data_IF_411782600705
#
_entry.id   IF_411782600705
#
_cell.length_a   1.000
_cell.length_b   1.000
_cell.length_c   1.000
_cell.angle_alpha   90.00
_cell.angle_beta   90.00
_cell.angle_gamma   90.00
#
_symmetry.space_group_name_H-M   'P 1'
#
loop_
_entity.id
_entity.type
_entity.pdbx_description
1 polymer ?
#
# COMPACT_ATOMS: atom_id res chain seq x y z
N UNK A 3 9.86 36.85 10.08
CA UNK A 3 9.34 37.55 11.25
C UNK A 3 7.81 37.48 11.29
N UNK A 4 7.24 36.77 10.32
CA UNK A 4 5.78 36.65 10.19
C UNK A 4 5.28 35.39 10.90
N UNK A 5 3.99 35.39 11.18
CA UNK A 5 3.29 34.25 11.77
C UNK A 5 2.19 33.78 10.82
N UNK A 6 1.49 32.73 11.22
CA UNK A 6 0.41 32.16 10.42
C UNK A 6 -0.68 31.66 11.36
N UNK A 7 -1.93 31.78 10.91
CA UNK A 7 -3.07 31.37 11.71
C UNK A 7 -3.35 29.88 11.53
N UNK A 8 -3.64 29.20 12.63
CA UNK A 8 -3.92 27.76 12.60
C UNK A 8 -5.40 27.42 12.60
N UNK A 9 -6.27 28.31 13.10
CA UNK A 9 -7.69 28.03 13.19
C UNK A 9 -8.47 29.28 12.80
N UNK A 10 -9.79 29.20 12.91
CA UNK A 10 -10.65 30.36 12.73
C UNK A 10 -10.99 30.95 14.09
N UNK A 11 -11.05 32.28 14.16
CA UNK A 11 -11.37 32.97 15.40
C UNK A 11 -12.28 34.15 15.11
N UNK A 12 -13.28 34.36 15.97
CA UNK A 12 -14.19 35.49 15.87
C UNK A 12 -13.93 36.47 16.99
N UNK A 13 -14.00 37.76 16.67
CA UNK A 13 -13.72 38.80 17.65
C UNK A 13 -14.78 38.78 18.75
N UNK A 14 -14.34 38.80 20.00
CA UNK A 14 -15.23 38.86 21.15
C UNK A 14 -15.29 40.24 21.79
N UNK A 15 -14.22 41.02 21.69
CA UNK A 15 -14.14 42.36 22.24
C UNK A 15 -14.06 43.35 21.08
N UNK A 16 -13.86 44.63 21.41
CA UNK A 16 -13.70 45.67 20.41
C UNK A 16 -12.24 45.94 20.04
N UNK A 17 -11.29 45.22 20.65
CA UNK A 17 -9.88 45.44 20.41
C UNK A 17 -9.16 44.22 19.87
N UNK A 18 -9.86 43.10 19.68
CA UNK A 18 -9.26 41.88 19.16
C UNK A 18 -9.52 41.77 17.67
N UNK A 19 -8.95 40.74 17.06
CA UNK A 19 -8.94 40.58 15.61
C UNK A 19 -9.56 39.26 15.21
N UNK A 20 -10.46 39.30 14.22
CA UNK A 20 -11.03 38.10 13.65
C UNK A 20 -10.18 37.65 12.47
N UNK A 21 -9.95 36.34 12.38
CA UNK A 21 -9.12 35.81 11.31
C UNK A 21 -9.54 34.38 10.99
N UNK A 22 -9.21 33.95 9.78
CA UNK A 22 -9.52 32.63 9.28
C UNK A 22 -8.26 31.77 9.25
N UNK A 23 -8.42 30.46 9.37
CA UNK A 23 -7.29 29.54 9.30
C UNK A 23 -6.48 29.79 8.03
N UNK A 24 -5.16 29.76 8.17
CA UNK A 24 -4.27 30.02 7.06
C UNK A 24 -3.91 31.47 6.85
N UNK A 25 -4.52 32.39 7.60
CA UNK A 25 -4.23 33.81 7.43
C UNK A 25 -2.83 34.13 7.96
N UNK A 26 -2.02 34.75 7.13
CA UNK A 26 -0.66 35.12 7.54
C UNK A 26 -0.72 36.42 8.32
N UNK A 27 -0.24 36.38 9.56
CA UNK A 27 -0.28 37.53 10.45
C UNK A 27 1.13 38.04 10.72
N UNK A 28 1.20 39.27 11.21
CA UNK A 28 2.47 39.91 11.55
C UNK A 28 2.42 40.31 13.02
N UNK A 29 3.19 39.63 13.86
CA UNK A 29 3.22 39.94 15.28
C UNK A 29 4.02 41.23 15.46
N UNK A 30 3.34 42.30 15.85
CA UNK A 30 3.99 43.60 16.02
C UNK A 30 4.32 43.90 17.48
N UNK A 31 3.79 43.12 18.42
CA UNK A 31 4.06 43.34 19.84
C UNK A 31 3.69 42.08 20.59
N UNK A 32 4.69 41.40 21.15
CA UNK A 32 4.48 40.17 21.90
C UNK A 32 4.96 40.30 23.35
N UNK A 33 4.85 41.50 23.90
CA UNK A 33 5.12 41.80 25.31
C UNK A 33 3.96 41.47 26.22
N UNK A 34 3.01 40.65 25.76
CA UNK A 34 1.86 40.23 26.54
C UNK A 34 1.82 38.70 26.55
N UNK A 35 1.55 38.13 27.73
CA UNK A 35 1.68 36.68 27.87
C UNK A 35 0.62 35.91 27.10
N UNK A 36 -0.63 36.37 27.14
CA UNK A 36 -1.73 35.67 26.47
C UNK A 36 -2.09 36.25 25.11
N UNK A 37 -2.51 37.52 25.05
CA UNK A 37 -3.01 38.10 23.81
C UNK A 37 -1.97 39.04 23.21
N UNK A 38 -1.57 38.75 21.98
CA UNK A 38 -0.61 39.54 21.23
C UNK A 38 -1.31 40.49 20.28
N UNK A 39 -0.61 41.57 19.92
CA UNK A 39 -1.12 42.54 18.96
C UNK A 39 -0.55 42.19 17.59
N UNK A 40 -1.42 41.86 16.64
CA UNK A 40 -1.01 41.37 15.34
C UNK A 40 -1.63 42.22 14.24
N UNK A 41 -0.98 42.18 13.08
CA UNK A 41 -1.42 42.88 11.88
C UNK A 41 -1.60 41.84 10.78
N UNK A 42 -2.84 41.65 10.33
CA UNK A 42 -3.12 40.67 9.30
C UNK A 42 -2.54 41.14 7.96
N UNK A 43 -1.71 40.31 7.35
CA UNK A 43 -1.06 40.67 6.09
C UNK A 43 -1.98 40.57 4.89
N UNK A 44 -3.12 39.88 5.03
CA UNK A 44 -4.05 39.70 3.92
C UNK A 44 -5.21 40.70 3.97
N UNK A 45 -5.84 40.88 5.12
CA UNK A 45 -6.96 41.80 5.26
C UNK A 45 -6.53 43.20 5.73
N UNK A 46 -5.30 43.37 6.19
CA UNK A 46 -4.84 44.66 6.64
C UNK A 46 -5.38 45.11 7.98
N UNK A 47 -6.07 44.24 8.71
CA UNK A 47 -6.64 44.59 10.00
C UNK A 47 -5.63 44.37 11.11
N UNK A 48 -5.70 45.23 12.13
CA UNK A 48 -4.87 45.12 13.31
C UNK A 48 -5.75 44.87 14.54
N UNK A 49 -5.30 43.98 15.41
CA UNK A 49 -6.05 43.67 16.61
C UNK A 49 -5.31 42.64 17.44
N UNK A 50 -5.87 42.35 18.60
CA UNK A 50 -5.28 41.40 19.53
C UNK A 50 -5.74 39.98 19.18
N UNK A 51 -4.77 39.08 19.04
CA UNK A 51 -5.06 37.68 18.71
C UNK A 51 -4.65 36.80 19.88
N UNK A 52 -5.31 35.66 20.08
CA UNK A 52 -4.83 34.70 21.08
C UNK A 52 -3.56 34.02 20.58
N UNK A 53 -2.53 33.99 21.44
CA UNK A 53 -1.22 33.51 21.01
C UNK A 53 -1.20 32.01 20.72
N UNK A 54 -2.17 31.26 21.25
CA UNK A 54 -2.22 29.82 21.01
C UNK A 54 -2.80 29.46 19.65
N UNK A 55 -3.43 30.42 18.96
CA UNK A 55 -4.02 30.18 17.66
C UNK A 55 -3.03 30.32 16.51
N UNK A 56 -1.79 30.74 16.78
CA UNK A 56 -0.81 30.99 15.74
C UNK A 56 0.47 30.21 16.04
N UNK A 57 1.36 30.20 15.05
CA UNK A 57 2.65 29.54 15.16
C UNK A 57 3.59 30.20 14.18
N UNK A 58 4.90 30.19 14.45
CA UNK A 58 5.85 30.84 13.53
C UNK A 58 5.80 30.24 12.13
N UNK A 59 6.00 31.11 11.14
CA UNK A 59 6.00 30.68 9.75
C UNK A 59 7.18 29.76 9.50
N UNK A 60 6.93 28.70 8.71
CA UNK A 60 7.94 27.70 8.38
C UNK A 60 8.46 26.98 9.63
N UNK A 61 7.61 26.83 10.64
CA UNK A 61 7.92 26.02 11.80
C UNK A 61 7.23 24.66 11.65
N UNK A 62 7.45 23.78 12.62
CA UNK A 62 6.85 22.45 12.56
C UNK A 62 5.40 22.48 13.01
N UNK A 63 5.08 23.31 13.98
CA UNK A 63 3.70 23.42 14.48
C UNK A 63 2.79 24.20 13.53
N UNK A 64 3.35 24.90 12.54
CA UNK A 64 2.57 25.71 11.63
C UNK A 64 1.98 24.92 10.48
N UNK A 65 2.41 23.67 10.30
CA UNK A 65 1.91 22.86 9.19
C UNK A 65 0.49 22.39 9.46
N UNK A 66 -0.27 22.24 8.38
CA UNK A 66 -1.68 21.87 8.49
C UNK A 66 -1.87 20.43 8.93
N UNK A 67 -0.89 19.55 8.67
CA UNK A 67 -1.01 18.15 9.03
C UNK A 67 -0.36 17.80 10.35
N UNK A 68 0.24 18.77 11.03
CA UNK A 68 0.84 18.53 12.34
C UNK A 68 -0.24 18.72 13.40
N UNK A 69 -0.45 17.69 14.23
CA UNK A 69 -1.53 17.70 15.21
C UNK A 69 -1.03 17.67 16.64
N UNK A 70 0.29 17.67 16.85
CA UNK A 70 0.83 17.78 18.19
C UNK A 70 0.74 16.51 19.01
N UNK A 71 0.37 16.65 20.28
CA UNK A 71 0.38 15.54 21.23
C UNK A 71 -0.95 14.79 21.26
N UNK A 72 -1.52 14.49 20.10
CA UNK A 72 -2.77 13.74 20.04
C UNK A 72 -2.46 12.25 20.19
N UNK A 73 -3.25 11.56 20.99
CA UNK A 73 -3.02 10.17 21.29
C UNK A 73 -3.35 9.29 20.08
N UNK A 74 -2.87 8.04 20.14
CA UNK A 74 -3.15 7.09 19.06
C UNK A 74 -4.64 6.79 18.96
N UNK A 75 -5.31 6.64 20.10
CA UNK A 75 -6.76 6.40 20.09
C UNK A 75 -7.49 7.57 19.45
N UNK A 76 -7.12 8.79 19.81
CA UNK A 76 -7.76 9.98 19.24
C UNK A 76 -7.34 10.22 17.80
N UNK A 77 -6.15 9.75 17.41
CA UNK A 77 -5.69 9.96 16.04
C UNK A 77 -6.47 9.11 15.04
N UNK A 78 -6.84 7.88 15.43
CA UNK A 78 -7.60 7.03 14.54
C UNK A 78 -9.03 7.53 14.36
N UNK A 79 -9.54 8.27 15.35
CA UNK A 79 -10.92 8.74 15.27
C UNK A 79 -11.08 9.77 14.15
N UNK A 80 -10.07 10.60 13.93
CA UNK A 80 -10.15 11.59 12.86
C UNK A 80 -9.98 10.93 11.49
N UNK A 81 -9.08 9.95 11.38
CA UNK A 81 -8.80 9.32 10.10
C UNK A 81 -9.89 8.35 9.68
N UNK A 82 -10.57 7.71 10.64
CA UNK A 82 -11.63 6.76 10.32
C UNK A 82 -12.90 7.43 9.80
N UNK A 83 -12.90 8.73 9.55
CA UNK A 83 -14.10 9.39 9.03
C UNK A 83 -14.40 8.89 7.62
N UNK A 84 -15.70 8.75 7.32
CA UNK A 84 -16.11 8.23 6.02
C UNK A 84 -15.75 9.19 4.89
N UNK A 85 -15.66 10.49 5.18
CA UNK A 85 -15.29 11.46 4.14
C UNK A 85 -13.83 11.32 3.72
N UNK A 86 -12.98 10.89 4.64
CA UNK A 86 -11.55 10.80 4.35
C UNK A 86 -11.25 9.71 3.33
N UNK A 87 -10.66 10.04 2.19
CA UNK A 87 -10.27 8.99 1.23
C UNK A 87 -9.06 8.22 1.72
N UNK A 88 -8.65 7.22 0.95
CA UNK A 88 -7.46 6.45 1.31
C UNK A 88 -6.22 7.32 1.17
N UNK A 89 -5.44 7.41 2.24
CA UNK A 89 -4.28 8.27 2.27
C UNK A 89 -4.39 9.45 3.22
N UNK A 90 -5.55 9.65 3.85
CA UNK A 90 -5.68 10.73 4.82
C UNK A 90 -4.74 10.49 6.00
N UNK A 91 -3.90 11.48 6.29
CA UNK A 91 -2.80 11.28 7.23
C UNK A 91 -2.70 12.47 8.19
N UNK A 92 -1.84 12.30 9.19
CA UNK A 92 -1.50 13.33 10.16
C UNK A 92 -0.23 12.89 10.88
N UNK A 93 0.52 13.87 11.38
CA UNK A 93 1.77 13.61 12.10
C UNK A 93 1.57 14.00 13.56
N UNK A 94 1.84 13.06 14.46
CA UNK A 94 1.66 13.24 15.89
C UNK A 94 2.95 12.94 16.63
N UNK A 95 3.05 13.47 17.85
CA UNK A 95 4.18 13.18 18.71
C UNK A 95 4.11 11.74 19.21
N UNK A 96 5.25 11.05 19.18
CA UNK A 96 5.30 9.68 19.66
C UNK A 96 5.16 9.66 21.18
N UNK A 97 4.08 9.06 21.67
CA UNK A 97 3.86 8.97 23.11
C UNK A 97 4.83 8.00 23.78
N UNK A 98 5.36 7.03 23.04
CA UNK A 98 6.28 6.07 23.62
C UNK A 98 7.68 6.66 23.77
N UNK A 99 8.18 7.32 22.72
CA UNK A 99 9.53 7.89 22.70
C UNK A 99 9.43 9.41 22.61
N UNK A 100 9.98 10.09 23.60
CA UNK A 100 10.02 11.55 23.56
C UNK A 100 10.96 12.03 22.46
N UNK A 101 10.59 13.12 21.79
CA UNK A 101 11.35 13.65 20.68
C UNK A 101 11.11 12.98 19.35
N UNK A 102 10.43 11.84 19.33
CA UNK A 102 10.09 11.14 18.10
C UNK A 102 8.65 11.45 17.69
N UNK A 103 8.28 10.98 16.50
CA UNK A 103 6.96 11.26 15.95
C UNK A 103 6.40 9.99 15.30
N UNK A 104 5.08 9.95 15.22
CA UNK A 104 4.36 8.87 14.54
C UNK A 104 3.55 9.43 13.39
N UNK A 105 3.47 8.67 12.30
CA UNK A 105 2.71 9.04 11.11
C UNK A 105 1.52 8.10 11.01
N UNK A 106 0.31 8.65 11.14
CA UNK A 106 -0.92 7.87 11.12
C UNK A 106 -1.65 8.15 9.81
N UNK A 107 -1.83 7.10 9.00
CA UNK A 107 -2.48 7.21 7.70
C UNK A 107 -3.66 6.25 7.65
N UNK A 108 -4.70 6.64 6.90
CA UNK A 108 -5.86 5.78 6.68
C UNK A 108 -5.61 4.87 5.49
N UNK A 109 -6.01 3.60 5.63
CA UNK A 109 -5.74 2.60 4.61
C UNK A 109 -6.94 1.66 4.50
N UNK A 110 -7.12 1.10 3.30
CA UNK A 110 -8.18 0.14 3.00
C UNK A 110 -7.56 -1.16 2.52
N UNK A 111 -7.49 -2.15 3.40
CA UNK A 111 -7.03 -3.49 3.03
C UNK A 111 -8.24 -4.37 2.68
N UNK A 112 -8.14 -5.08 1.57
CA UNK A 112 -9.25 -5.94 1.13
C UNK A 112 -9.52 -7.08 2.11
N UNK A 113 -8.58 -7.37 3.01
CA UNK A 113 -8.76 -8.44 3.99
C UNK A 113 -9.28 -7.94 5.33
N UNK A 114 -8.89 -6.73 5.75
CA UNK A 114 -9.35 -6.18 7.02
C UNK A 114 -10.35 -5.05 6.86
N UNK A 115 -10.56 -4.56 5.63
CA UNK A 115 -11.45 -3.43 5.45
C UNK A 115 -10.73 -2.12 5.69
N UNK A 116 -11.49 -1.11 6.13
CA UNK A 116 -10.91 0.18 6.46
C UNK A 116 -10.09 0.08 7.73
N UNK A 117 -8.88 0.63 7.70
CA UNK A 117 -7.96 0.55 8.84
C UNK A 117 -7.06 1.77 8.82
N UNK A 118 -6.24 1.89 9.88
CA UNK A 118 -5.30 2.98 10.04
C UNK A 118 -3.91 2.41 10.21
N UNK A 119 -2.96 2.88 9.41
CA UNK A 119 -1.56 2.46 9.49
C UNK A 119 -0.76 3.51 10.25
N UNK A 120 -0.02 3.06 11.26
CA UNK A 120 0.82 3.95 12.07
C UNK A 120 2.28 3.64 11.82
N UNK A 121 3.03 4.62 11.34
CA UNK A 121 4.47 4.50 11.14
C UNK A 121 5.19 5.45 12.08
N UNK A 122 6.09 4.91 12.91
CA UNK A 122 6.86 5.72 13.85
C UNK A 122 8.08 6.29 13.14
N UNK A 123 8.25 7.61 13.24
CA UNK A 123 9.38 8.32 12.66
C UNK A 123 10.44 8.51 13.74
N UNK A 124 11.66 8.08 13.45
CA UNK A 124 12.75 8.12 14.40
C UNK A 124 13.63 9.34 14.15
N UNK A 125 14.11 9.95 15.23
CA UNK A 125 14.95 11.14 15.17
C UNK A 125 16.40 10.75 15.31
N UNK A 126 17.22 11.09 14.32
CA UNK A 126 18.65 10.82 14.39
C UNK A 126 19.32 11.74 15.41
N UNK A 127 20.49 11.32 15.88
CA UNK A 127 21.25 12.17 16.78
C UNK A 127 21.74 13.44 16.08
N UNK A 128 21.97 13.36 14.76
CA UNK A 128 22.32 14.54 13.99
C UNK A 128 21.14 15.48 13.79
N UNK A 129 19.92 15.03 14.06
CA UNK A 129 18.73 15.83 13.86
C UNK A 129 17.88 15.40 12.70
N UNK A 130 18.15 14.24 12.10
CA UNK A 130 17.44 13.79 10.94
C UNK A 130 16.30 12.83 11.26
N UNK A 131 15.32 12.78 10.36
CA UNK A 131 14.15 11.93 10.52
C UNK A 131 14.12 10.86 9.42
N UNK A 132 13.61 9.68 9.77
CA UNK A 132 13.52 8.59 8.82
C UNK A 132 12.47 7.60 9.28
N UNK A 133 11.89 6.89 8.32
CA UNK A 133 11.05 5.74 8.60
C UNK A 133 11.80 4.44 8.29
N UNK A 134 12.48 4.40 7.14
CA UNK A 134 13.41 3.34 6.78
C UNK A 134 14.80 3.93 6.57
N UNK A 135 15.81 3.08 6.75
CA UNK A 135 17.20 3.52 6.61
C UNK A 135 17.54 3.90 5.18
N UNK A 136 16.73 3.46 4.20
CA UNK A 136 17.02 3.73 2.80
C UNK A 136 16.81 5.19 2.42
N UNK A 137 16.00 5.92 3.19
CA UNK A 137 15.74 7.32 2.90
C UNK A 137 15.62 8.08 4.20
N UNK A 138 16.51 9.05 4.40
CA UNK A 138 16.50 9.88 5.59
C UNK A 138 16.11 11.29 5.21
N UNK A 139 15.65 12.04 6.21
CA UNK A 139 15.17 13.40 5.99
C UNK A 139 15.74 14.30 7.07
N UNK A 140 15.68 15.60 6.82
CA UNK A 140 16.11 16.62 7.76
C UNK A 140 14.96 17.26 8.52
N UNK A 141 13.77 17.34 7.92
CA UNK A 141 12.61 17.90 8.58
C UNK A 141 11.38 17.10 8.19
N UNK A 142 10.34 17.22 9.02
CA UNK A 142 9.09 16.50 8.79
C UNK A 142 8.32 17.04 7.59
N UNK A 143 8.43 18.33 7.29
CA UNK A 143 7.67 18.90 6.19
C UNK A 143 8.08 18.30 4.85
N UNK A 144 9.39 18.21 4.62
CA UNK A 144 9.89 17.62 3.38
C UNK A 144 9.69 16.11 3.36
N UNK A 145 9.63 15.47 4.53
CA UNK A 145 9.32 14.05 4.57
C UNK A 145 7.94 13.79 3.99
N UNK A 146 6.97 14.63 4.36
CA UNK A 146 5.61 14.47 3.87
C UNK A 146 5.55 14.69 2.36
N UNK A 147 6.32 15.66 1.86
CA UNK A 147 6.31 15.94 0.43
C UNK A 147 6.81 14.75 -0.39
N UNK A 148 7.70 13.93 0.17
CA UNK A 148 8.14 12.71 -0.49
C UNK A 148 7.01 11.69 -0.52
N UNK A 149 6.57 11.24 0.66
CA UNK A 149 5.59 10.19 0.75
C UNK A 149 4.23 10.60 0.22
N UNK A 150 4.07 11.87 -0.15
CA UNK A 150 2.87 12.31 -0.83
C UNK A 150 2.94 12.18 -2.35
N UNK A 151 4.15 12.03 -2.90
CA UNK A 151 4.28 11.81 -4.33
C UNK A 151 4.30 10.32 -4.67
N UNK A 152 5.06 9.55 -3.90
CA UNK A 152 5.16 8.11 -4.08
C UNK A 152 5.01 7.43 -2.74
N UNK A 153 4.46 6.22 -2.75
CA UNK A 153 4.34 5.44 -1.52
C UNK A 153 5.71 5.12 -0.95
N UNK A 154 6.49 4.31 -1.67
CA UNK A 154 7.86 3.95 -1.30
C UNK A 154 7.95 3.42 0.13
N UNK A 155 7.44 2.20 0.31
CA UNK A 155 7.45 1.53 1.59
C UNK A 155 6.15 1.63 2.36
N UNK A 156 5.35 2.65 2.08
CA UNK A 156 4.06 2.84 2.72
C UNK A 156 2.99 2.08 1.94
N UNK A 157 1.93 1.69 2.65
CA UNK A 157 0.85 0.97 1.99
C UNK A 157 0.12 1.83 0.96
N UNK A 158 0.18 3.15 1.11
CA UNK A 158 -0.40 4.06 0.15
C UNK A 158 0.31 5.40 0.24
N UNK A 159 0.23 6.18 -0.84
CA UNK A 159 0.84 7.50 -0.84
C UNK A 159 0.02 8.47 -0.01
N UNK A 160 0.71 9.44 0.57
CA UNK A 160 0.03 10.47 1.36
C UNK A 160 -0.78 11.37 0.43
N UNK A 161 -2.06 11.53 0.75
CA UNK A 161 -2.96 12.28 -0.11
C UNK A 161 -3.60 13.46 0.62
N UNK A 162 -4.66 13.19 1.36
CA UNK A 162 -5.48 14.22 1.98
C UNK A 162 -4.97 14.51 3.39
N UNK A 163 -4.91 15.80 3.74
CA UNK A 163 -4.60 16.20 5.11
C UNK A 163 -5.86 16.04 5.95
N UNK A 164 -5.72 15.49 7.14
CA UNK A 164 -6.86 15.24 8.02
C UNK A 164 -7.55 16.53 8.45
N UNK A 165 -8.77 16.76 7.95
CA UNK A 165 -9.52 17.96 8.31
C UNK A 165 -10.25 17.74 9.63
N UNK A 166 -11.20 18.61 9.92
CA UNK A 166 -12.06 18.50 11.11
C UNK A 166 -11.23 18.42 12.39
N UNK A 167 -10.44 19.46 12.64
CA UNK A 167 -9.67 19.56 13.87
C UNK A 167 -10.33 20.65 14.70
N UNK A 168 -10.76 20.26 15.91
CA UNK A 168 -11.41 21.17 16.84
C UNK A 168 -10.50 22.36 17.16
N UNK A 169 -11.10 23.54 17.25
CA UNK A 169 -10.36 24.76 17.55
C UNK A 169 -10.12 24.83 19.06
N UNK A 170 -8.90 25.10 19.51
CA UNK A 170 -8.62 25.10 20.94
C UNK A 170 -9.31 26.24 21.68
N UNK A 171 -9.37 26.08 22.99
CA UNK A 171 -10.04 27.04 23.85
C UNK A 171 -9.24 28.34 23.94
N UNK A 172 -9.90 29.45 23.68
CA UNK A 172 -9.23 30.75 23.76
C UNK A 172 -8.91 31.09 25.21
N UNK A 173 -7.68 31.49 25.52
CA UNK A 173 -7.32 31.81 26.91
C UNK A 173 -7.86 33.16 27.33
N UNK A 174 -8.27 33.24 28.59
CA UNK A 174 -8.81 34.47 29.15
C UNK A 174 -7.67 35.37 29.65
N UNK A 175 -7.99 36.64 29.82
CA UNK A 175 -7.02 37.62 30.33
C UNK A 175 -7.73 38.85 30.89
N UNK B 3 -6.40 -25.47 -30.29
CA UNK B 3 -6.22 -26.90 -30.09
C UNK B 3 -4.77 -27.23 -29.72
N UNK B 4 -3.95 -26.19 -29.60
CA UNK B 4 -2.54 -26.37 -29.30
C UNK B 4 -2.31 -26.35 -27.79
N UNK B 5 -1.14 -26.84 -27.39
CA UNK B 5 -0.72 -26.88 -26.00
C UNK B 5 0.54 -26.04 -25.82
N UNK B 6 1.00 -25.96 -24.57
CA UNK B 6 2.21 -25.21 -24.24
C UNK B 6 2.92 -25.93 -23.11
N UNK B 7 4.25 -25.90 -23.14
CA UNK B 7 5.08 -26.57 -22.16
C UNK B 7 5.29 -25.68 -20.94
N UNK B 8 5.25 -26.28 -19.76
CA UNK B 8 5.46 -25.56 -18.51
C UNK B 8 6.88 -25.65 -18.00
N UNK B 9 7.63 -26.67 -18.42
CA UNK B 9 9.01 -26.87 -17.97
C UNK B 9 9.85 -27.32 -19.15
N UNK B 10 11.11 -27.62 -18.88
CA UNK B 10 12.03 -28.19 -19.85
C UNK B 10 12.07 -29.71 -19.72
N UNK B 11 12.28 -30.38 -20.85
CA UNK B 11 12.37 -31.83 -20.90
C UNK B 11 13.55 -32.23 -21.78
N UNK B 12 14.31 -33.21 -21.30
CA UNK B 12 15.44 -33.77 -22.01
C UNK B 12 15.12 -35.20 -22.42
N UNK B 13 15.58 -35.59 -23.60
CA UNK B 13 15.26 -36.91 -24.13
C UNK B 13 15.88 -38.02 -23.28
N UNK B 14 15.07 -39.01 -22.92
CA UNK B 14 15.54 -40.16 -22.15
C UNK B 14 15.67 -41.43 -22.97
N UNK B 15 14.82 -41.63 -23.97
CA UNK B 15 14.85 -42.79 -24.84
C UNK B 15 15.00 -42.30 -26.29
N UNK B 16 14.83 -43.23 -27.23
CA UNK B 16 14.87 -42.93 -28.66
C UNK B 16 13.50 -42.56 -29.22
N UNK B 17 12.46 -42.52 -28.40
CA UNK B 17 11.11 -42.28 -28.89
C UNK B 17 10.46 -41.03 -28.29
N UNK B 18 11.12 -40.33 -27.38
CA UNK B 18 10.55 -39.14 -26.78
C UNK B 18 11.12 -37.87 -27.40
N UNK B 19 10.56 -36.73 -26.99
CA UNK B 19 10.87 -35.43 -27.57
C UNK B 19 11.31 -34.46 -26.48
N UNK B 20 12.41 -33.75 -26.72
CA UNK B 20 12.90 -32.72 -25.82
C UNK B 20 12.36 -31.36 -26.21
N UNK B 21 12.02 -30.55 -25.20
CA UNK B 21 11.43 -29.23 -25.44
C UNK B 21 11.80 -28.30 -24.30
N UNK B 22 11.70 -26.99 -24.57
CA UNK B 22 12.00 -25.94 -23.61
C UNK B 22 10.70 -25.33 -23.09
N UNK B 23 10.76 -24.81 -21.86
CA UNK B 23 9.60 -24.15 -21.25
C UNK B 23 9.07 -23.04 -22.15
N UNK B 24 7.75 -22.98 -22.28
CA UNK B 24 7.10 -22.00 -23.13
C UNK B 24 6.91 -22.41 -24.57
N UNK B 25 7.47 -23.55 -24.97
CA UNK B 25 7.36 -24.01 -26.35
C UNK B 25 5.95 -24.53 -26.62
N UNK B 26 5.33 -24.02 -27.68
CA UNK B 26 3.97 -24.41 -28.05
C UNK B 26 3.97 -25.74 -28.78
N UNK B 27 3.23 -26.71 -28.26
CA UNK B 27 3.16 -28.05 -28.82
C UNK B 27 1.80 -28.33 -29.42
N UNK B 28 1.76 -29.34 -30.30
CA UNK B 28 0.53 -29.79 -30.95
C UNK B 28 0.37 -31.28 -30.69
N UNK B 29 -0.64 -31.65 -29.93
CA UNK B 29 -0.90 -33.06 -29.60
C UNK B 29 -1.47 -33.76 -30.82
N UNK B 30 -0.70 -34.69 -31.40
CA UNK B 30 -1.12 -35.41 -32.59
C UNK B 30 -1.73 -36.78 -32.28
N UNK B 31 -1.55 -37.30 -31.07
CA UNK B 31 -2.10 -38.60 -30.71
C UNK B 31 -2.07 -38.72 -29.18
N UNK B 32 -3.25 -38.73 -28.57
CA UNK B 32 -3.38 -38.86 -27.13
C UNK B 32 -4.18 -40.10 -26.76
N UNK B 33 -4.07 -41.17 -27.54
CA UNK B 33 -4.72 -42.41 -27.17
C UNK B 33 -3.94 -43.21 -26.12
N UNK B 34 -2.96 -42.57 -25.49
CA UNK B 34 -2.26 -43.15 -24.35
C UNK B 34 -2.31 -42.10 -23.23
N UNK B 35 -2.73 -42.54 -22.04
CA UNK B 35 -2.95 -41.61 -20.94
C UNK B 35 -1.66 -41.09 -20.35
N UNK B 36 -0.62 -41.93 -20.33
CA UNK B 36 0.61 -41.59 -19.63
C UNK B 36 1.52 -40.73 -20.50
N UNK B 37 1.92 -41.24 -21.65
CA UNK B 37 2.79 -40.52 -22.56
C UNK B 37 2.01 -40.11 -23.80
N UNK B 38 2.01 -38.81 -24.10
CA UNK B 38 1.32 -38.30 -25.28
C UNK B 38 2.31 -38.14 -26.44
N UNK B 39 1.78 -38.20 -27.65
CA UNK B 39 2.55 -37.97 -28.86
C UNK B 39 2.30 -36.54 -29.35
N UNK B 40 3.35 -35.72 -29.39
CA UNK B 40 3.22 -34.30 -29.70
C UNK B 40 4.16 -33.92 -30.84
N UNK B 41 3.82 -32.81 -31.50
CA UNK B 41 4.60 -32.25 -32.59
C UNK B 41 4.98 -30.83 -32.22
N UNK B 42 6.28 -30.58 -32.03
CA UNK B 42 6.75 -29.26 -31.64
C UNK B 42 6.58 -28.26 -32.78
N UNK B 43 5.91 -27.14 -32.48
CA UNK B 43 5.62 -26.14 -33.50
C UNK B 43 6.82 -25.27 -33.85
N UNK B 44 7.84 -25.22 -32.99
CA UNK B 44 9.00 -24.38 -33.22
C UNK B 44 10.17 -25.15 -33.83
N UNK B 45 10.47 -26.33 -33.29
CA UNK B 45 11.58 -27.13 -33.80
C UNK B 45 11.16 -28.11 -34.89
N UNK B 46 9.86 -28.30 -35.09
CA UNK B 46 9.39 -29.23 -36.10
C UNK B 46 9.56 -30.68 -35.76
N UNK B 47 9.94 -31.00 -34.53
CA UNK B 47 10.18 -32.37 -34.12
C UNK B 47 8.88 -33.01 -33.63
N UNK B 48 8.75 -34.32 -33.87
CA UNK B 48 7.64 -35.11 -33.36
C UNK B 48 8.19 -36.17 -32.43
N UNK B 49 7.50 -36.38 -31.31
CA UNK B 49 7.95 -37.37 -30.35
C UNK B 49 6.99 -37.47 -29.19
N UNK B 50 7.30 -38.41 -28.29
CA UNK B 50 6.47 -38.64 -27.12
C UNK B 50 6.86 -37.70 -25.98
N UNK B 51 5.87 -37.01 -25.43
CA UNK B 51 6.12 -36.10 -24.31
C UNK B 51 5.37 -36.62 -23.10
N UNK B 52 5.87 -36.39 -21.88
CA UNK B 52 5.08 -36.67 -20.68
C UNK B 52 3.97 -35.63 -20.52
N UNK B 53 2.75 -36.11 -20.28
CA UNK B 53 1.58 -35.25 -20.28
C UNK B 53 1.58 -34.25 -19.12
N UNK B 54 2.36 -34.47 -18.08
CA UNK B 54 2.38 -33.55 -16.94
C UNK B 54 3.19 -32.28 -17.21
N UNK B 55 3.99 -32.25 -18.27
CA UNK B 55 4.79 -31.08 -18.60
C UNK B 55 4.02 -30.03 -19.41
N UNK B 56 2.77 -30.30 -19.79
CA UNK B 56 2.04 -29.42 -20.67
C UNK B 56 0.70 -29.04 -20.03
N UNK B 57 0.05 -28.05 -20.63
CA UNK B 57 -1.26 -27.58 -20.22
C UNK B 57 -1.89 -26.90 -21.44
N UNK B 58 -3.21 -26.84 -21.53
CA UNK B 58 -3.84 -26.20 -22.68
C UNK B 58 -3.39 -24.75 -22.82
N UNK B 59 -3.25 -24.30 -24.06
CA UNK B 59 -2.81 -22.94 -24.32
C UNK B 59 -3.82 -21.93 -23.83
N UNK B 60 -3.33 -20.88 -23.15
CA UNK B 60 -4.17 -19.81 -22.62
C UNK B 60 -5.22 -20.35 -21.64
N UNK B 61 -4.89 -21.40 -20.91
CA UNK B 61 -5.73 -21.92 -19.85
C UNK B 61 -5.23 -21.39 -18.50
N UNK B 62 -5.91 -21.80 -17.43
CA UNK B 62 -5.52 -21.33 -16.10
C UNK B 62 -4.28 -22.06 -15.61
N UNK B 63 -4.10 -23.33 -16.00
CA UNK B 63 -2.92 -24.08 -15.61
C UNK B 63 -1.68 -23.67 -16.38
N UNK B 64 -1.83 -22.93 -17.48
CA UNK B 64 -0.69 -22.57 -18.29
C UNK B 64 0.03 -21.31 -17.79
N UNK B 65 -0.57 -20.56 -16.88
CA UNK B 65 0.07 -19.35 -16.37
C UNK B 65 1.19 -19.71 -15.39
N UNK B 66 2.22 -18.87 -15.37
CA UNK B 66 3.39 -19.14 -14.54
C UNK B 66 3.09 -18.94 -13.05
N UNK B 67 2.07 -18.16 -12.71
CA UNK B 67 1.76 -17.88 -11.32
C UNK B 67 0.71 -18.81 -10.73
N UNK B 68 0.21 -19.77 -11.50
CA UNK B 68 -0.75 -20.75 -11.00
C UNK B 68 0.01 -21.92 -10.39
N UNK B 69 -0.28 -22.22 -9.12
CA UNK B 69 0.42 -23.26 -8.39
C UNK B 69 -0.47 -24.41 -7.94
N UNK B 70 -1.77 -24.36 -8.23
CA UNK B 70 -2.62 -25.51 -7.97
C UNK B 70 -2.95 -25.71 -6.50
N UNK B 71 -2.89 -26.96 -6.06
CA UNK B 71 -3.30 -27.38 -4.72
C UNK B 71 -2.16 -27.33 -3.71
N UNK B 72 -1.35 -26.27 -3.73
CA UNK B 72 -0.27 -26.12 -2.76
C UNK B 72 -0.85 -25.60 -1.45
N UNK B 73 -0.38 -26.17 -0.34
CA UNK B 73 -0.91 -25.83 0.97
C UNK B 73 -0.47 -24.43 1.39
N UNK B 74 -1.16 -23.91 2.41
CA UNK B 74 -0.82 -22.59 2.95
C UNK B 74 0.59 -22.58 3.52
N UNK B 75 0.97 -23.64 4.23
CA UNK B 75 2.32 -23.72 4.79
C UNK B 75 3.38 -23.71 3.70
N UNK B 76 3.17 -24.50 2.64
CA UNK B 76 4.16 -24.56 1.57
C UNK B 76 4.16 -23.30 0.72
N UNK B 77 3.04 -22.57 0.66
CA UNK B 77 3.01 -21.32 -0.10
C UNK B 77 3.82 -20.24 0.60
N UNK B 78 3.81 -20.22 1.94
CA UNK B 78 4.57 -19.24 2.69
C UNK B 78 6.07 -19.50 2.60
N UNK B 79 6.48 -20.76 2.42
CA UNK B 79 7.91 -21.09 2.35
C UNK B 79 8.55 -20.54 1.07
N UNK B 80 7.83 -20.59 -0.05
CA UNK B 80 8.38 -20.10 -1.30
C UNK B 80 8.41 -18.58 -1.33
N UNK B 81 7.38 -17.93 -0.80
CA UNK B 81 7.31 -16.47 -0.87
C UNK B 81 8.27 -15.82 0.12
N UNK B 82 8.56 -16.47 1.23
CA UNK B 82 9.48 -15.93 2.24
C UNK B 82 10.93 -15.98 1.81
N UNK B 83 11.26 -16.35 0.58
CA UNK B 83 12.64 -16.39 0.14
C UNK B 83 13.20 -14.98 0.08
N UNK B 84 14.48 -14.85 0.45
CA UNK B 84 15.12 -13.53 0.48
C UNK B 84 15.27 -12.94 -0.92
N UNK B 85 15.35 -13.78 -1.95
CA UNK B 85 15.47 -13.28 -3.31
C UNK B 85 14.17 -12.63 -3.77
N UNK B 86 13.03 -13.07 -3.27
CA UNK B 86 11.74 -12.56 -3.71
C UNK B 86 11.57 -11.12 -3.27
N UNK B 87 11.38 -10.17 -4.19
CA UNK B 87 11.12 -8.79 -3.79
C UNK B 87 9.72 -8.60 -3.24
N UNK B 88 9.39 -7.39 -2.81
CA UNK B 88 8.05 -7.12 -2.32
C UNK B 88 7.06 -7.17 -3.48
N UNK B 89 6.03 -7.99 -3.34
CA UNK B 89 5.04 -8.20 -4.38
C UNK B 89 5.07 -9.57 -5.01
N UNK B 90 6.01 -10.43 -4.63
CA UNK B 90 6.04 -11.79 -5.15
C UNK B 90 4.79 -12.54 -4.70
N UNK B 91 4.07 -13.10 -5.67
CA UNK B 91 2.73 -13.64 -5.42
C UNK B 91 2.58 -14.99 -6.10
N UNK B 92 1.49 -15.67 -5.76
CA UNK B 92 1.07 -16.92 -6.38
C UNK B 92 -0.36 -17.17 -5.99
N UNK B 93 -1.06 -17.93 -6.82
CA UNK B 93 -2.46 -18.26 -6.60
C UNK B 93 -2.56 -19.76 -6.30
N UNK B 94 -3.18 -20.10 -5.18
CA UNK B 94 -3.31 -21.48 -4.75
C UNK B 94 -4.78 -21.82 -4.58
N UNK B 95 -5.07 -23.12 -4.63
CA UNK B 95 -6.44 -23.56 -4.41
C UNK B 95 -6.83 -23.38 -2.96
N UNK B 96 -8.02 -22.84 -2.73
CA UNK B 96 -8.50 -22.63 -1.37
C UNK B 96 -8.87 -23.97 -0.74
N UNK B 97 -8.17 -24.32 0.34
CA UNK B 97 -8.45 -25.58 1.03
C UNK B 97 -9.78 -25.54 1.78
N UNK B 98 -10.26 -24.36 2.14
CA UNK B 98 -11.53 -24.26 2.86
C UNK B 98 -12.73 -24.42 1.94
N UNK B 99 -12.72 -23.72 0.81
CA UNK B 99 -13.82 -23.75 -0.14
C UNK B 99 -13.35 -24.36 -1.44
N UNK B 100 -13.97 -25.46 -1.85
CA UNK B 100 -13.65 -26.09 -3.12
C UNK B 100 -14.08 -25.19 -4.27
N UNK B 101 -13.28 -25.16 -5.32
CA UNK B 101 -13.52 -24.30 -6.45
C UNK B 101 -13.07 -22.87 -6.29
N UNK B 102 -12.73 -22.45 -5.08
CA UNK B 102 -12.24 -21.10 -4.82
C UNK B 102 -10.72 -21.11 -4.74
N UNK B 103 -10.14 -19.91 -4.65
CA UNK B 103 -8.69 -19.76 -4.65
C UNK B 103 -8.29 -18.72 -3.62
N UNK B 104 -7.05 -18.83 -3.16
CA UNK B 104 -6.45 -17.87 -2.25
C UNK B 104 -5.24 -17.25 -2.92
N UNK B 105 -5.03 -15.96 -2.70
CA UNK B 105 -3.91 -15.22 -3.26
C UNK B 105 -2.93 -14.86 -2.16
N UNK B 106 -1.73 -15.42 -2.23
CA UNK B 106 -0.69 -15.19 -1.23
C UNK B 106 0.38 -14.30 -1.85
N UNK B 107 0.58 -13.12 -1.25
CA UNK B 107 1.55 -12.16 -1.72
C UNK B 107 2.52 -11.85 -0.58
N UNK B 108 3.77 -11.57 -0.94
CA UNK B 108 4.78 -11.19 0.04
C UNK B 108 4.72 -9.70 0.30
N UNK B 109 4.85 -9.33 1.57
CA UNK B 109 4.73 -7.94 2.00
C UNK B 109 5.73 -7.68 3.11
N UNK B 110 6.17 -6.43 3.21
CA UNK B 110 7.09 -5.99 4.26
C UNK B 110 6.36 -4.91 5.04
N UNK B 111 5.76 -5.30 6.18
CA UNK B 111 5.08 -4.34 7.03
C UNK B 111 6.08 -3.79 8.04
N UNK B 112 6.12 -2.46 8.16
CA UNK B 112 7.09 -1.84 9.05
C UNK B 112 6.85 -2.17 10.52
N UNK B 113 5.66 -2.67 10.86
CA UNK B 113 5.34 -3.03 12.23
C UNK B 113 5.52 -4.51 12.52
N UNK B 114 5.26 -5.39 11.54
CA UNK B 114 5.39 -6.82 11.72
C UNK B 114 6.57 -7.42 10.99
N UNK B 115 7.27 -6.65 10.16
CA UNK B 115 8.38 -7.17 9.38
C UNK B 115 7.90 -7.84 8.10
N UNK B 116 8.72 -8.79 7.63
CA UNK B 116 8.37 -9.54 6.43
C UNK B 116 7.24 -10.51 6.75
N UNK B 117 6.20 -10.52 5.92
CA UNK B 117 5.05 -11.37 6.14
C UNK B 117 4.40 -11.70 4.81
N UNK B 118 3.41 -12.59 4.87
CA UNK B 118 2.63 -12.98 3.70
C UNK B 118 1.17 -12.75 4.01
N UNK B 119 0.50 -11.99 3.15
CA UNK B 119 -0.93 -11.73 3.27
C UNK B 119 -1.69 -12.65 2.34
N UNK B 120 -2.72 -13.31 2.87
CA UNK B 120 -3.55 -14.24 2.11
C UNK B 120 -4.88 -13.58 1.83
N UNK B 121 -5.22 -13.46 0.55
CA UNK B 121 -6.49 -12.89 0.11
C UNK B 121 -7.31 -13.98 -0.54
N UNK B 122 -8.53 -14.18 -0.03
CA UNK B 122 -9.41 -15.22 -0.56
C UNK B 122 -10.15 -14.69 -1.79
N UNK B 123 -10.02 -15.40 -2.90
CA UNK B 123 -10.72 -15.06 -4.13
C UNK B 123 -11.96 -15.92 -4.22
N UNK B 124 -13.13 -15.29 -4.23
CA UNK B 124 -14.41 -16.00 -4.27
C UNK B 124 -15.02 -15.90 -5.66
N UNK B 125 -15.66 -16.98 -6.09
CA UNK B 125 -16.31 -17.05 -7.39
C UNK B 125 -17.80 -16.77 -7.22
N UNK B 126 -18.30 -15.77 -7.94
CA UNK B 126 -19.71 -15.44 -7.87
C UNK B 126 -20.55 -16.51 -8.57
N UNK B 127 -21.84 -16.52 -8.24
CA UNK B 127 -22.76 -17.43 -8.88
C UNK B 127 -22.91 -17.12 -10.37
N UNK B 128 -22.71 -15.85 -10.76
CA UNK B 128 -22.73 -15.47 -12.17
C UNK B 128 -21.49 -15.97 -12.91
N UNK B 129 -20.46 -16.40 -12.20
CA UNK B 129 -19.23 -16.87 -12.80
C UNK B 129 -18.05 -15.93 -12.66
N UNK B 130 -18.18 -14.86 -11.88
CA UNK B 130 -17.13 -13.88 -11.74
C UNK B 130 -16.27 -14.12 -10.51
N UNK B 131 -15.03 -13.62 -10.57
CA UNK B 131 -14.07 -13.73 -9.49
C UNK B 131 -13.77 -12.34 -8.95
N UNK B 132 -13.52 -12.27 -7.64
CA UNK B 132 -13.28 -10.99 -6.98
C UNK B 132 -12.52 -11.19 -5.68
N UNK B 133 -11.79 -10.16 -5.29
CA UNK B 133 -11.20 -10.07 -3.96
C UNK B 133 -11.99 -9.14 -3.06
N UNK B 134 -12.44 -8.01 -3.60
CA UNK B 134 -13.38 -7.12 -2.91
C UNK B 134 -14.70 -7.10 -3.67
N UNK B 135 -15.79 -6.85 -2.94
CA UNK B 135 -17.11 -6.92 -3.57
C UNK B 135 -17.33 -5.78 -4.56
N UNK B 136 -16.63 -4.66 -4.40
CA UNK B 136 -16.78 -3.53 -5.30
C UNK B 136 -16.06 -3.69 -6.63
N UNK B 137 -15.17 -4.69 -6.76
CA UNK B 137 -14.43 -4.89 -8.01
C UNK B 137 -14.44 -6.38 -8.34
N UNK B 138 -15.11 -6.72 -9.45
CA UNK B 138 -15.22 -8.09 -9.92
C UNK B 138 -14.60 -8.25 -11.31
N UNK B 139 -14.29 -9.50 -11.64
CA UNK B 139 -13.66 -9.86 -12.91
C UNK B 139 -14.33 -11.13 -13.45
N UNK B 140 -14.02 -11.46 -14.71
CA UNK B 140 -14.60 -12.64 -15.34
C UNK B 140 -13.69 -13.87 -15.25
N UNK B 141 -12.39 -13.68 -15.15
CA UNK B 141 -11.46 -14.80 -15.10
C UNK B 141 -10.33 -14.49 -14.13
N UNK B 142 -9.63 -15.55 -13.71
CA UNK B 142 -8.49 -15.37 -12.81
C UNK B 142 -7.37 -14.60 -13.49
N UNK B 143 -7.21 -14.78 -14.81
CA UNK B 143 -6.19 -14.04 -15.53
C UNK B 143 -6.47 -12.55 -15.52
N UNK B 144 -7.74 -12.16 -15.67
CA UNK B 144 -8.08 -10.74 -15.65
C UNK B 144 -7.90 -10.14 -14.27
N UNK B 145 -8.11 -10.92 -13.22
CA UNK B 145 -7.88 -10.42 -11.86
C UNK B 145 -6.40 -10.16 -11.61
N UNK B 146 -5.54 -11.12 -11.99
CA UNK B 146 -4.12 -10.97 -11.75
C UNK B 146 -3.54 -9.83 -12.60
N UNK B 147 -3.97 -9.75 -13.86
CA UNK B 147 -3.48 -8.68 -14.73
C UNK B 147 -3.94 -7.30 -14.24
N UNK B 148 -5.10 -7.24 -13.60
CA UNK B 148 -5.56 -5.97 -13.04
C UNK B 148 -4.73 -5.55 -11.84
N UNK B 149 -4.72 -6.37 -10.79
CA UNK B 149 -4.01 -6.03 -9.56
C UNK B 149 -2.50 -5.96 -9.73
N UNK B 150 -2.00 -6.25 -10.93
CA UNK B 150 -0.60 -6.03 -11.28
C UNK B 150 -0.35 -4.62 -11.80
N UNK B 151 -1.41 -3.87 -12.12
CA UNK B 151 -1.31 -2.48 -12.52
C UNK B 151 -1.54 -1.50 -11.36
N UNK B 152 -2.52 -1.75 -10.50
CA UNK B 152 -2.84 -0.85 -9.40
C UNK B 152 -2.95 -1.62 -8.10
N UNK B 153 -2.63 -0.94 -6.99
CA UNK B 153 -2.77 -1.54 -5.68
C UNK B 153 -4.24 -1.81 -5.38
N UNK B 154 -5.03 -0.74 -5.26
CA UNK B 154 -6.48 -0.83 -5.07
C UNK B 154 -6.84 -1.79 -3.93
N UNK B 155 -6.52 -1.33 -2.73
CA UNK B 155 -6.74 -2.12 -1.53
C UNK B 155 -5.52 -2.84 -1.02
N UNK B 156 -4.55 -3.13 -1.89
CA UNK B 156 -3.33 -3.81 -1.47
C UNK B 156 -2.26 -2.80 -1.05
N UNK B 157 -1.41 -3.24 -0.12
CA UNK B 157 -0.29 -2.41 0.32
C UNK B 157 0.77 -2.27 -0.75
N UNK B 158 0.82 -3.20 -1.70
CA UNK B 158 1.79 -3.12 -2.80
C UNK B 158 1.17 -3.76 -4.03
N UNK B 159 1.66 -3.33 -5.19
CA UNK B 159 1.19 -3.82 -6.48
C UNK B 159 1.79 -5.20 -6.77
N UNK B 160 1.03 -6.03 -7.49
CA UNK B 160 1.51 -7.34 -7.86
C UNK B 160 2.62 -7.19 -8.91
N UNK B 161 3.79 -7.77 -8.62
CA UNK B 161 4.95 -7.59 -9.47
C UNK B 161 5.54 -8.91 -9.94
N UNK B 162 6.35 -9.54 -9.09
CA UNK B 162 7.15 -10.68 -9.49
C UNK B 162 6.39 -11.99 -9.27
N UNK B 163 6.46 -12.87 -10.27
CA UNK B 163 5.93 -14.22 -10.16
C UNK B 163 6.94 -15.10 -9.43
N UNK B 164 6.45 -15.96 -8.54
CA UNK B 164 7.32 -16.88 -7.81
C UNK B 164 7.98 -17.81 -8.81
N UNK B 165 9.27 -17.61 -9.08
CA UNK B 165 9.94 -18.38 -10.12
C UNK B 165 10.39 -19.76 -9.62
N UNK B 166 10.89 -19.83 -8.39
CA UNK B 166 11.30 -21.11 -7.82
C UNK B 166 10.13 -22.09 -7.75
N UNK B 167 10.18 -23.15 -8.55
CA UNK B 167 9.15 -24.17 -8.53
C UNK B 167 9.74 -25.57 -8.70
N UNK B 168 9.40 -26.51 -7.82
CA UNK B 168 9.82 -27.90 -8.00
C UNK B 168 9.34 -28.40 -9.36
N UNK B 169 10.22 -29.08 -10.10
CA UNK B 169 9.87 -29.57 -11.41
C UNK B 169 9.23 -30.95 -11.30
N UNK B 170 8.02 -31.15 -11.85
CA UNK B 170 7.35 -32.46 -11.85
C UNK B 170 8.01 -33.43 -12.83
#
# INVERSE_FOLDING_TARGET
GVTTFVALYDYESRTETDLSFKKGERLQIVNNTEGDWWLAHSLSTGQTGYIPSNYVAPSDSIQAEEWYFGKITRRESERLLLNAENPRGTFLVRESETTKGAYCLSVSDFDNAKGLNVKHYKIRKLDSGGFYITSRTQFNSLQQLVAYYSKHADGLCHRLTTVAFRRVSPSAPRRPRRPRRPGPSDPA
GVTTFVALYDYESRTETDLSFKKGERLQIVNNTEGDWWLAHSLSTGQTGYIPSNYVAPSDSIQAEEWYFGKITRRESERLLLNAENPRGTFLVRESETTKGAYCLSVSDFDNAKGLNVKHYKIRKLDSGGFYITSRTQFNSLQQLVAYYSKHADGLCHRLTTVAFRRVSPSAPRRPRRPRRPGPSDPA
#
